data_IF_001721491568
#
_entry.id   IF_001721491568
#
_cell.length_a   1.000
_cell.length_b   1.000
_cell.length_c   1.000
_cell.angle_alpha   90.00
_cell.angle_beta   90.00
_cell.angle_gamma   90.00
#
_symmetry.space_group_name_H-M   'P 1'
#
loop_
_entity.id
_entity.type
_entity.pdbx_description
1 polymer ?
#
# COMPACT_ATOMS: atom_id res chain seq x y z
N UNK A 1 5.78 13.75 66.99
CA UNK A 1 7.17 13.10 65.89
C UNK A 1 5.81 13.23 64.84
N UNK A 2 5.72 14.12 63.53
CA UNK A 2 5.24 14.02 62.90
C UNK A 2 5.68 14.09 61.46
N UNK A 3 5.65 12.33 60.38
CA UNK A 3 6.90 12.28 59.90
C UNK A 3 5.94 12.50 58.32
N UNK A 4 6.86 13.78 57.91
CA UNK A 4 6.57 13.70 56.02
C UNK A 4 6.57 12.98 55.35
N UNK A 5 5.72 12.67 54.47
CA UNK A 5 5.32 11.66 53.60
C UNK A 5 5.75 12.25 52.12
N UNK A 6 6.91 12.08 51.51
CA UNK A 6 6.96 12.65 50.02
C UNK A 6 6.88 11.88 49.46
N UNK A 7 5.56 12.07 48.26
CA UNK A 7 5.20 11.59 47.61
C UNK A 7 6.00 12.18 45.76
N UNK A 8 7.04 11.54 45.43
CA UNK A 8 7.39 12.07 44.37
C UNK A 8 6.72 11.92 42.89
N UNK A 9 6.70 12.50 42.06
CA UNK A 9 5.63 13.12 41.29
C UNK A 9 6.45 11.95 40.02
N UNK A 10 5.46 10.60 39.20
CA UNK A 10 5.73 10.03 38.45
C UNK A 10 5.47 10.90 37.54
N UNK A 11 6.55 11.24 36.93
CA UNK A 11 7.21 11.53 35.49
C UNK A 11 6.30 10.58 34.07
N UNK A 12 5.44 10.93 33.55
CA UNK A 12 4.79 10.24 33.21
C UNK A 12 5.12 10.77 31.34
N UNK A 13 6.04 10.29 30.47
CA UNK A 13 7.00 10.47 29.71
C UNK A 13 5.96 10.08 28.90
N UNK A 14 5.10 10.94 28.25
CA UNK A 14 4.27 10.51 26.72
C UNK A 14 5.44 10.32 25.61
N UNK A 15 5.98 8.81 25.77
CA UNK A 15 6.34 8.68 24.36
C UNK A 15 5.55 9.12 22.90
N UNK A 16 5.73 10.04 22.54
CA UNK A 16 5.29 10.40 20.63
C UNK A 16 6.01 9.28 20.29
N UNK A 17 4.65 8.56 19.99
CA UNK A 17 5.24 7.03 18.75
C UNK A 17 5.68 7.59 17.40
N UNK A 18 6.98 7.98 16.95
CA UNK A 18 7.38 7.94 16.13
C UNK A 18 5.89 6.79 15.11
N UNK A 19 5.69 7.27 13.49
CA UNK A 19 4.99 6.49 12.88
C UNK A 19 6.35 5.82 12.58
N UNK A 20 5.93 4.40 12.61
CA UNK A 20 7.08 2.78 12.35
C UNK A 20 6.09 3.26 11.05
N UNK A 21 6.64 3.02 9.94
CA UNK A 21 6.40 2.31 8.62
C UNK A 21 5.67 0.71 8.69
N UNK A 22 4.36 0.66 8.51
CA UNK A 22 3.33 -0.17 8.80
C UNK A 22 4.02 -1.23 7.86
N UNK A 23 4.08 -2.43 8.98
CA UNK A 23 5.11 -3.63 8.93
C UNK A 23 3.77 -4.86 9.23
N UNK A 24 3.65 -5.63 8.26
CA UNK A 24 2.70 -6.81 7.86
C UNK A 24 3.41 -7.72 8.22
N UNK A 25 2.89 -9.18 8.34
CA UNK A 25 3.34 -10.43 8.03
C UNK A 25 3.21 -10.94 6.70
N UNK A 26 3.72 -11.15 6.19
CA UNK A 26 3.83 -11.67 4.60
C UNK A 26 2.69 -12.93 4.60
N UNK A 27 0.88 -13.15 4.08
CA UNK A 27 -0.01 -13.56 5.00
C UNK A 27 0.69 -15.40 3.90
N UNK A 28 0.56 -16.30 3.90
CA UNK A 28 0.94 -17.45 3.58
C UNK A 28 0.22 -17.59 1.87
N UNK A 29 0.28 -18.09 0.68
CA UNK A 29 0.14 -18.06 -0.44
C UNK A 29 -1.09 -18.01 -0.49
N UNK A 30 -2.43 -17.94 -1.12
CA UNK A 30 -3.84 -17.89 -1.11
C UNK A 30 -4.38 -16.90 -0.76
N UNK A 31 -3.24 -15.57 0.23
CA UNK A 31 -4.14 -14.69 0.80
C UNK A 31 -3.23 -13.58 0.37
N UNK A 32 -3.80 -12.25 0.37
CA UNK A 32 -3.57 -11.46 -0.40
C UNK A 32 -3.82 -10.25 0.14
N UNK A 33 -4.53 -9.83 1.44
CA UNK A 33 -5.17 -8.74 1.46
C UNK A 33 -4.27 -8.76 3.24
N UNK A 34 -3.55 -7.33 3.68
CA UNK A 34 -3.30 -7.36 4.24
C UNK A 34 -3.50 -5.93 5.22
N UNK A 35 -3.53 -5.43 6.48
CA UNK A 35 -3.46 -4.74 7.06
C UNK A 35 -5.11 -4.64 7.27
N UNK A 36 -5.60 -3.39 8.23
CA UNK A 36 -7.26 -3.11 8.23
C UNK A 36 -7.52 -1.82 8.10
N UNK A 37 -8.76 -1.58 8.03
CA UNK A 37 -9.17 -0.55 8.20
C UNK A 37 -9.50 0.22 9.35
N UNK A 38 -9.54 1.84 9.45
CA UNK A 38 -9.57 2.24 10.70
C UNK A 38 -10.11 3.18 10.73
N UNK A 39 -10.87 3.68 11.96
CA UNK A 39 -11.28 4.63 12.40
C UNK A 39 -11.11 5.62 13.33
N UNK A 40 -11.07 7.16 13.21
CA UNK A 40 -10.36 8.22 14.34
C UNK A 40 -11.65 9.38 14.35
N UNK A 41 -11.54 9.37 15.28
CA UNK A 41 -11.75 11.06 15.48
C UNK A 41 -11.38 12.03 15.46
N UNK A 42 -11.20 13.26 14.79
CA UNK A 42 -10.53 14.49 14.70
C UNK A 42 -10.33 15.15 15.46
N UNK A 43 -9.12 15.80 16.04
CA UNK A 43 -8.87 16.98 16.78
C UNK A 43 -9.53 18.56 15.98
N UNK A 44 -9.23 19.71 16.57
CA UNK A 44 -9.59 20.74 16.01
C UNK A 44 -8.58 21.45 15.28
N UNK A 45 -7.43 21.02 15.44
CA UNK A 45 -6.01 21.22 14.39
C UNK A 45 -5.62 20.20 13.37
N UNK A 46 -6.59 19.56 13.02
CA UNK A 46 -6.04 18.52 12.66
C UNK A 46 -6.39 18.65 10.89
N UNK A 47 -5.58 18.34 10.12
CA UNK A 47 -5.44 18.75 8.55
C UNK A 47 -5.40 17.66 7.90
N UNK A 48 -6.16 16.78 7.03
CA UNK A 48 -5.50 15.19 6.04
C UNK A 48 -3.75 15.40 5.69
N UNK A 49 -3.32 16.67 6.20
CA UNK A 49 -1.48 16.27 5.70
C UNK A 49 -1.30 15.74 6.88
N UNK A 50 -1.51 16.21 8.02
CA UNK A 50 -0.91 15.94 9.42
C UNK A 50 -1.97 14.45 9.55
N UNK A 51 -2.52 13.86 9.00
CA UNK A 51 -2.93 12.72 9.19
C UNK A 51 -2.98 11.62 8.36
N UNK A 52 -1.94 11.85 7.35
CA UNK A 52 -1.56 11.31 5.88
C UNK A 52 -0.28 10.59 7.13
N UNK A 53 0.46 11.69 7.28
CA UNK A 53 1.97 11.70 7.52
C UNK A 53 1.46 10.70 8.91
N UNK A 54 0.93 10.87 10.01
CA UNK A 54 0.73 9.99 11.46
C UNK A 54 0.29 8.80 11.21
N UNK A 55 -0.24 8.56 10.25
CA UNK A 55 -0.94 7.19 10.19
C UNK A 55 -0.27 6.61 8.86
N UNK A 56 0.54 7.02 8.24
CA UNK A 56 1.80 6.53 7.29
C UNK A 56 1.08 6.03 5.60
N UNK A 57 -0.03 6.93 5.58
CA UNK A 57 -0.95 6.79 4.48
C UNK A 57 -0.42 8.08 3.69
N UNK A 58 -0.80 8.37 2.09
CA UNK A 58 -0.87 9.35 0.91
C UNK A 58 -1.98 10.17 1.62
N UNK A 59 -2.15 11.30 1.01
CA UNK A 59 -2.83 12.38 0.79
C UNK A 59 -4.17 12.24 -0.03
N UNK A 60 -3.92 11.69 -1.25
CA UNK A 60 -4.77 11.55 -1.98
C UNK A 60 -5.62 10.22 -1.72
N UNK A 61 -4.83 9.13 -0.87
CA UNK A 61 -5.32 7.89 -0.71
C UNK A 61 -6.50 8.59 0.66
N UNK A 62 -6.01 9.43 1.70
CA UNK A 62 -6.82 9.83 2.98
C UNK A 62 -8.11 10.54 2.30
N UNK A 63 -7.48 11.79 1.25
CA UNK A 63 -9.11 11.88 0.63
C UNK A 63 -10.25 11.34 -0.17
N UNK A 64 -9.66 10.27 -0.48
CA UNK A 64 -10.89 9.21 -1.17
C UNK A 64 -11.34 8.13 -0.42
N UNK A 65 -10.37 8.37 0.30
CA UNK A 65 -11.26 7.07 1.49
C UNK A 65 -12.45 8.05 2.55
N UNK A 66 -12.41 9.33 2.08
CA UNK A 66 -13.31 10.30 3.10
C UNK A 66 -14.28 11.21 1.86
N UNK A 67 -14.67 10.73 0.81
CA UNK A 67 -15.52 12.04 0.28
C UNK A 67 -16.36 12.49 1.27
N UNK A 68 -16.16 14.16 1.16
CA UNK A 68 -17.18 15.14 1.57
C UNK A 68 -16.70 15.46 2.68
N UNK A 69 -15.78 15.19 3.22
CA UNK A 69 -14.94 15.54 4.60
C UNK A 69 -13.72 16.41 3.85
N UNK A 70 -14.09 18.10 4.15
CA UNK A 70 -12.75 18.87 4.49
C UNK A 70 -11.20 18.48 4.45
N UNK A 71 -10.46 18.35 3.21
CA UNK A 71 -9.11 18.07 4.23
C UNK A 71 -8.29 18.97 4.64
N UNK A 72 -8.65 20.23 4.67
CA UNK A 72 -7.58 21.05 5.23
C UNK A 72 -8.49 21.44 6.65
N UNK A 73 -9.75 21.46 6.66
CA UNK A 73 -10.36 21.52 7.93
C UNK A 73 -11.52 20.49 8.28
N UNK A 74 -10.97 19.40 8.52
CA UNK A 74 -11.90 18.29 8.77
C UNK A 74 -13.24 18.62 10.02
N UNK A 75 -12.82 19.56 11.38
CA UNK A 75 -13.43 19.83 11.99
C UNK A 75 -13.05 19.19 13.27
N UNK A 76 -13.49 19.26 14.91
CA UNK A 76 -13.10 18.89 15.78
C UNK A 76 -14.54 17.47 16.09
N UNK A 77 -14.06 16.25 16.17
CA UNK A 77 -14.69 14.96 16.41
C UNK A 77 -15.51 14.43 15.14
N UNK A 78 -14.97 15.14 13.99
CA UNK A 78 -15.44 14.08 12.47
C UNK A 78 -14.58 13.14 12.74
N UNK A 79 -15.66 11.75 12.42
CA UNK A 79 -14.93 10.74 11.75
C UNK A 79 -14.31 10.42 10.16
N UNK A 80 -13.10 10.09 10.90
CA UNK A 80 -12.20 10.23 9.39
C UNK A 80 -11.60 8.56 9.52
N UNK A 81 -11.76 8.01 8.09
CA UNK A 81 -11.39 6.24 8.04
C UNK A 81 -10.44 6.32 7.44
N UNK A 82 -9.43 6.13 7.98
CA UNK A 82 -8.03 5.93 7.91
C UNK A 82 -7.56 4.54 6.76
N UNK A 83 -7.14 4.25 5.43
CA UNK A 83 -7.26 3.30 4.29
C UNK A 83 -5.83 2.54 5.12
N UNK A 84 -5.87 1.83 5.88
CA UNK A 84 -4.71 1.23 6.17
C UNK A 84 -4.76 -0.62 5.72
N UNK A 85 -5.93 -0.99 5.08
CA UNK A 85 -5.86 -2.09 4.45
C UNK A 85 -5.46 -2.28 3.19
N UNK A 86 -4.84 -3.34 1.73
CA UNK A 86 -4.23 -3.03 0.95
C UNK A 86 -4.13 -4.96 0.74
N UNK A 87 -4.47 -5.30 -0.53
CA UNK A 87 -4.83 -6.23 -1.94
C UNK A 87 -2.97 -6.00 -2.11
N UNK A 88 -2.12 -6.77 -1.90
CA UNK A 88 -0.49 -6.90 -2.22
C UNK A 88 -0.45 -6.93 -3.61
N UNK A 89 0.13 -6.21 -4.42
CA UNK A 89 0.57 -6.38 -5.56
C UNK A 89 0.76 -8.07 -6.14
N UNK A 90 0.31 -7.87 -7.76
CA UNK A 90 0.80 -9.10 -8.18
C UNK A 90 1.67 -8.97 -8.55
N UNK A 91 2.53 -9.20 -8.18
CA UNK A 91 4.24 -9.12 -8.69
C UNK A 91 4.62 -9.95 -7.71
N UNK A 92 5.83 -10.45 -7.88
CA UNK A 92 7.07 -11.24 -6.96
C UNK A 92 7.32 -11.05 -5.60
N UNK A 93 6.90 -11.13 -4.48
CA UNK A 93 7.07 -10.27 -3.11
C UNK A 93 8.72 -10.51 -2.76
N UNK A 94 9.46 -9.70 -3.56
CA UNK A 94 10.86 -9.50 -3.14
C UNK A 94 11.11 -8.03 -3.13
N UNK A 95 11.88 -7.45 -3.02
CA UNK A 95 12.87 -6.26 -2.63
C UNK A 95 11.79 -5.25 -2.85
N UNK A 96 11.94 -3.94 -3.50
CA UNK A 96 10.59 -3.31 -3.70
C UNK A 96 9.63 -3.68 -5.01
N UNK A 97 8.42 -2.98 -4.73
CA UNK A 97 7.46 -3.00 -5.81
C UNK A 97 6.78 -1.65 -5.81
N UNK A 98 6.77 -0.93 -6.54
CA UNK A 98 5.72 0.71 -6.63
C UNK A 98 5.26 0.53 -7.44
N UNK A 99 3.81 0.64 -7.03
CA UNK A 99 2.68 1.21 -7.68
C UNK A 99 2.05 2.32 -8.09
N UNK A 100 1.98 2.51 -9.00
CA UNK A 100 2.39 4.44 -9.48
C UNK A 100 0.92 4.52 -9.18
N UNK A 101 -0.26 3.96 -9.60
CA UNK A 101 -1.59 4.33 -9.56
C UNK A 101 -2.25 4.51 -8.03
N UNK A 102 -1.54 3.56 -7.39
CA UNK A 102 -2.28 3.55 -5.62
C UNK A 102 -0.99 4.55 -5.27
N UNK A 103 -0.25 5.05 -5.29
CA UNK A 103 1.07 5.76 -5.22
C UNK A 103 1.85 5.56 -3.85
N UNK A 104 2.26 4.40 -3.94
CA UNK A 104 2.28 3.09 -2.55
C UNK A 104 3.17 2.03 -2.84
N UNK A 105 4.68 2.37 -2.07
CA UNK A 105 5.67 1.20 -2.32
C UNK A 105 5.48 0.03 -1.42
N UNK A 106 6.04 -1.26 -1.54
CA UNK A 106 6.09 -2.20 -1.07
C UNK A 106 7.33 -2.80 -0.94
N UNK A 107 7.69 -2.94 0.03
CA UNK A 107 9.27 -3.30 0.52
C UNK A 107 9.20 -4.82 1.20
N UNK A 108 9.91 -5.84 0.06
CA UNK A 108 10.01 -7.37 0.84
C UNK A 108 11.66 -7.40 1.83
N UNK A 109 11.54 -7.57 2.66
CA UNK A 109 13.43 -7.69 3.06
C UNK A 109 13.43 -9.22 2.84
N UNK A 110 14.53 -9.42 2.75
CA UNK A 110 15.43 -10.53 2.30
C UNK A 110 14.92 -11.28 3.87
N UNK A 111 14.61 -12.47 4.01
CA UNK A 111 14.23 -13.64 4.95
C UNK A 111 15.19 -13.83 5.81
N UNK A 112 15.32 -13.29 7.10
CA UNK A 112 16.49 -13.60 8.33
C UNK A 112 16.12 -15.05 8.24
N UNK A 113 17.47 -15.59 9.04
CA UNK A 113 16.40 -17.12 9.30
C UNK A 113 15.78 -17.18 10.55
N UNK A 114 14.90 -17.99 10.60
CA UNK A 114 14.01 -18.25 11.86
C UNK A 114 13.11 -17.51 11.90
N UNK A 115 12.95 -16.40 10.76
CA UNK A 115 11.85 -14.98 11.14
C UNK A 115 10.89 -15.27 10.25
N UNK A 116 9.43 -14.99 10.23
CA UNK A 116 8.49 -15.06 9.34
C UNK A 116 8.84 -13.79 8.42
N UNK A 117 8.52 -13.80 6.68
CA UNK A 117 8.70 -12.85 5.96
C UNK A 117 7.23 -11.79 6.05
N UNK A 118 8.24 -10.65 5.81
CA UNK A 118 7.13 -9.01 6.27
C UNK A 118 7.13 -8.56 5.17
N UNK A 119 6.34 -7.65 4.96
CA UNK A 119 6.23 -6.50 4.12
C UNK A 119 5.90 -5.33 4.55
N UNK A 120 6.66 -4.55 4.41
CA UNK A 120 6.79 -3.09 4.34
C UNK A 120 5.79 -1.94 3.76
N UNK A 121 5.01 -1.25 4.06
CA UNK A 121 4.17 -0.28 2.82
C UNK A 121 4.44 1.20 3.60
N UNK A 122 4.64 2.14 2.20
CA UNK A 122 5.02 3.30 2.47
C UNK A 122 4.00 3.83 1.35
N UNK A 123 3.43 5.27 1.73
CA UNK A 123 3.05 6.35 0.88
C UNK A 123 4.34 6.85 -0.24
N UNK A 124 3.88 7.54 -1.14
CA UNK A 124 4.93 8.05 -2.54
C UNK A 124 4.41 9.07 -2.71
N UNK A 125 4.81 10.17 -2.97
CA UNK A 125 4.43 11.18 -3.98
C UNK A 125 5.32 10.92 -5.32
N UNK A 126 4.80 10.66 -6.31
CA UNK A 126 5.19 10.18 -8.05
C UNK A 126 5.48 11.60 -8.80
N UNK A 127 6.02 11.22 -9.85
CA UNK A 127 5.84 12.40 -10.92
C UNK A 127 4.66 12.82 -11.70
N UNK A 128 4.46 13.75 -11.57
CA UNK A 128 3.17 15.01 -12.18
C UNK A 128 3.25 14.53 -13.80
N UNK A 129 1.83 15.09 -13.97
CA UNK A 129 1.80 14.81 -16.02
C UNK A 129 2.99 15.40 -16.42
N UNK A 130 3.13 14.88 -17.43
CA UNK A 130 4.69 15.18 -18.41
C UNK A 130 5.38 14.92 -17.68
N UNK A 131 6.19 14.60 -15.94
CA UNK A 131 7.31 14.05 -15.41
C UNK A 131 6.64 12.62 -15.21
N UNK A 132 6.68 11.65 -16.00
CA UNK A 132 5.75 10.57 -15.29
C UNK A 132 7.18 9.43 -14.85
N UNK A 133 6.88 9.23 -14.05
CA UNK A 133 7.89 7.74 -13.03
C UNK A 133 7.41 6.87 -14.19
N UNK A 134 8.95 6.01 -14.83
CA UNK A 134 8.38 4.88 -16.06
C UNK A 134 8.06 3.80 -15.32
N UNK A 135 7.59 2.73 -16.05
CA UNK A 135 6.97 1.49 -15.92
C UNK A 135 8.44 0.41 -15.86
N UNK A 136 8.90 0.02 -15.37
CA UNK A 136 10.17 -0.49 -15.44
C UNK A 136 10.48 -1.39 -14.39
N UNK A 137 11.56 -2.60 -14.79
CA UNK A 137 12.35 -3.03 -13.82
C UNK A 137 13.49 -2.56 -13.28
N UNK A 138 14.21 -2.57 -12.19
CA UNK A 138 15.59 -1.93 -12.40
C UNK A 138 15.99 -2.15 -10.59
N UNK A 139 16.76 -1.50 -10.13
CA UNK A 139 17.80 -1.93 -9.18
C UNK A 139 18.35 -0.61 -8.57
N UNK A 140 18.09 -1.13 -6.90
CA UNK A 140 19.44 0.04 -6.34
C UNK A 140 20.83 -0.11 -6.35
N UNK A 141 21.91 0.91 -6.92
CA UNK A 141 22.41 1.29 -7.60
C UNK A 141 23.85 1.85 -6.31
N UNK A 142 23.00 3.03 -6.04
CA UNK A 142 23.63 3.60 -4.49
C UNK A 142 22.55 4.44 -3.41
N UNK A 143 23.50 4.35 -2.72
CA UNK A 143 22.53 5.07 -1.46
C UNK A 143 23.59 6.03 -0.97
N UNK A 144 22.66 7.16 -1.11
CA UNK A 144 23.57 8.49 -0.54
C UNK A 144 22.79 8.74 0.55
N UNK A 145 23.51 9.10 2.09
CA UNK A 145 23.44 10.32 2.78
C UNK A 145 23.70 11.68 2.48
N UNK A 146 23.04 12.33 3.03
CA UNK A 146 22.86 13.83 3.22
C UNK A 146 23.29 13.93 1.32
N UNK A 147 22.58 13.98 0.69
CA UNK A 147 22.67 14.38 -0.80
C UNK A 147 22.77 15.76 -1.26
N UNK A 148 23.71 16.14 -2.52
CA UNK A 148 23.57 17.00 -3.07
C UNK A 148 22.69 16.72 -4.54
N UNK A 149 21.33 17.91 -4.20
CA UNK A 149 20.71 17.66 -5.32
C UNK A 149 21.17 18.87 -6.62
N UNK A 150 21.14 18.07 -7.79
CA UNK A 150 21.61 18.76 -9.01
C UNK A 150 20.40 18.80 -9.93
N UNK A 151 19.85 20.02 -9.95
CA UNK A 151 18.45 19.76 -11.21
C UNK A 151 18.96 19.48 -12.14
N UNK A 152 18.27 19.03 -13.33
CA UNK A 152 18.71 18.50 -14.55
C UNK A 152 18.02 19.81 -15.10
N UNK A 153 18.80 19.92 -16.78
CA UNK A 153 18.57 20.94 -17.28
C UNK A 153 17.29 21.26 -17.51
N UNK A 154 16.33 20.35 -18.00
CA UNK A 154 15.32 20.44 -18.30
C UNK A 154 14.24 21.44 -16.72
N UNK A 155 14.59 20.70 -15.84
CA UNK A 155 14.18 21.11 -14.28
C UNK A 155 14.38 22.31 -14.35
N UNK A 156 15.73 22.82 -13.85
CA UNK A 156 16.33 24.50 -14.56
C UNK A 156 15.46 25.32 -15.51
N UNK A 157 15.46 24.86 -16.86
CA UNK A 157 13.99 25.46 -17.85
C UNK A 157 12.87 25.47 -17.09
N UNK A 158 12.57 24.84 -16.59
CA UNK A 158 10.95 24.80 -15.74
C UNK A 158 10.71 26.15 -15.01
N UNK A 159 11.53 26.00 -13.84
CA UNK A 159 11.59 26.53 -12.61
C UNK A 159 12.20 28.37 -13.40
N UNK A 160 13.03 28.46 -14.37
CA UNK A 160 12.97 29.50 -14.57
C UNK A 160 12.44 30.59 -15.39
N UNK A 161 10.86 29.81 -16.20
CA UNK A 161 10.32 30.18 -17.42
C UNK A 161 8.96 30.48 -16.43
N UNK A 162 9.43 29.93 -14.69
CA UNK A 162 8.33 30.55 -13.83
C UNK A 162 8.94 31.45 -13.29
N UNK A 163 10.06 32.23 -13.38
CA UNK A 163 11.10 33.16 -12.71
C UNK A 163 12.12 32.48 -11.48
N UNK A 164 11.78 31.39 -11.38
CA UNK A 164 12.23 30.44 -10.56
C UNK A 164 13.81 30.43 -11.01
N UNK A 165 15.30 30.45 -10.40
CA UNK A 165 16.25 30.81 -11.20
C UNK A 165 16.88 29.52 -10.25
N UNK A 166 16.88 28.60 -10.39
CA UNK A 166 17.76 27.58 -9.16
C UNK A 166 19.39 27.26 -10.02
N UNK A 167 19.70 27.06 -8.35
CA UNK A 167 21.42 27.34 -8.33
C UNK A 167 21.76 25.88 -9.72
N UNK A 168 22.68 25.66 -10.07
CA UNK A 168 23.27 24.51 -10.55
C UNK A 168 23.32 22.95 -9.79
N UNK A 169 23.80 23.67 -8.54
CA UNK A 169 23.52 22.27 -7.04
C UNK A 169 23.13 23.14 -5.77
N UNK A 170 22.52 22.09 -5.10
CA UNK A 170 21.69 22.60 -4.06
C UNK A 170 22.22 21.86 -2.86
N UNK A 171 23.06 22.18 -2.27
CA UNK A 171 24.03 21.46 -1.13
C UNK A 171 23.03 20.78 0.12
N UNK A 172 23.25 19.48 1.14
CA UNK A 172 22.85 18.74 2.30
C UNK A 172 21.98 20.00 2.57
N UNK A 173 20.90 20.10 3.59
CA UNK A 173 20.67 21.22 4.36
C UNK A 173 18.78 20.72 4.24
N UNK A 174 18.13 21.96 5.06
CA UNK A 174 16.77 21.83 5.02
C UNK A 174 15.95 22.58 3.64
N UNK A 175 16.60 23.10 2.94
CA UNK A 175 16.03 23.36 2.05
C UNK A 175 16.08 22.43 0.31
N UNK A 176 17.07 21.34 0.76
CA UNK A 176 17.19 19.97 -0.04
C UNK A 176 16.02 19.40 -0.63
N UNK A 177 15.42 19.57 -1.68
CA UNK A 177 14.29 18.65 -2.12
C UNK A 177 14.56 17.45 -1.95
N UNK A 178 15.70 16.76 -1.81
CA UNK A 178 15.69 15.37 -2.24
C UNK A 178 15.32 14.93 -0.19
N UNK A 179 15.91 15.74 0.93
CA UNK A 179 15.93 15.31 1.86
C UNK A 179 17.29 14.69 2.54
N UNK A 180 17.30 13.94 3.12
CA UNK A 180 18.68 13.60 4.14
C UNK A 180 19.13 12.30 3.15
N UNK A 181 18.10 11.30 2.75
CA UNK A 181 18.59 10.20 2.24
C UNK A 181 17.76 9.99 0.98
N UNK A 182 18.80 9.23 0.07
CA UNK A 182 18.34 9.15 -0.89
C UNK A 182 19.13 7.89 -1.79
N UNK A 183 17.89 6.95 -2.98
CA UNK A 183 18.25 5.55 -3.09
C UNK A 183 18.40 6.22 -4.63
N UNK A 184 19.31 5.04 -5.15
CA UNK A 184 19.65 5.91 -6.72
C UNK A 184 19.35 4.28 -7.48
N UNK A 185 18.54 4.53 -8.52
CA UNK A 185 18.30 3.53 -9.27
C UNK A 185 18.94 3.49 -10.79
N UNK A 186 19.43 2.21 -11.32
CA UNK A 186 19.88 1.77 -12.79
C UNK A 186 18.73 2.40 -13.93
N UNK A 187 18.57 3.44 -13.88
CA UNK A 187 17.80 4.58 -14.21
C UNK A 187 18.67 5.89 -13.87
N UNK A 188 19.14 6.62 -15.46
CA UNK A 188 20.07 7.98 -15.23
C UNK A 188 18.48 9.04 -14.80
N UNK A 189 19.22 9.78 -13.64
CA UNK A 189 18.70 10.37 -13.36
C UNK A 189 17.29 10.43 -11.81
N UNK A 190 16.56 8.86 -12.35
CA UNK A 190 15.46 8.59 -11.35
C UNK A 190 16.16 8.30 -9.63
N UNK A 191 15.39 8.26 -8.53
CA UNK A 191 16.17 7.83 -7.63
C UNK A 191 14.36 7.94 -6.52
N UNK A 192 14.65 6.94 -5.22
CA UNK A 192 13.65 7.45 -4.02
C UNK A 192 14.32 8.05 -3.24
N UNK A 193 13.85 9.01 -2.67
CA UNK A 193 14.63 10.06 -1.94
C UNK A 193 13.08 10.36 -0.66
N UNK A 194 13.76 11.09 -0.01
CA UNK A 194 12.59 12.36 1.49
C UNK A 194 12.31 13.66 0.88
N UNK A 195 12.12 13.97 1.59
CA UNK A 195 11.83 15.04 0.86
C UNK A 195 11.41 16.52 2.09
N UNK A 196 12.03 17.72 1.79
CA UNK A 196 11.58 19.08 2.66
C UNK A 196 10.44 19.45 2.85
N UNK A 197 9.71 19.16 1.77
CA UNK A 197 7.93 19.09 1.42
C UNK A 197 6.94 18.14 1.74
N UNK A 198 7.31 17.58 3.20
CA UNK A 198 6.46 16.42 3.56
C UNK A 198 4.94 16.48 3.06
N UNK A 199 4.57 17.39 2.87
CA UNK A 199 3.12 17.75 2.57
C UNK A 199 2.77 17.10 0.85
N UNK A 200 3.62 16.82 0.29
CA UNK A 200 3.96 16.32 -1.14
C UNK A 200 3.88 14.83 -1.28
N UNK A 201 4.13 14.06 -0.08
CA UNK A 201 3.46 12.72 -0.14
C UNK A 201 2.26 12.05 -0.27
N UNK A 202 2.07 11.28 -1.33
CA UNK A 202 0.80 10.89 -1.81
C UNK A 202 -0.06 11.73 -2.68
N UNK A 203 0.97 12.41 -3.61
CA UNK A 203 0.41 13.52 -4.45
C UNK A 203 1.55 13.26 -6.09
N UNK A 204 1.10 14.14 -7.11
CA UNK A 204 1.82 13.95 -8.27
C UNK A 204 2.45 14.79 -8.29
N UNK A 205 4.14 15.42 -7.98
CA UNK A 205 4.41 17.00 -7.67
C UNK A 205 5.94 17.04 -7.92
N UNK A 206 6.22 15.66 -8.26
CA UNK A 206 7.63 15.38 -8.91
C UNK A 206 8.19 15.67 -10.50
N UNK A 207 9.62 15.96 -10.32
CA UNK A 207 9.83 15.53 -11.94
C UNK A 207 10.28 14.06 -12.11
N UNK A 208 9.19 12.99 -11.54
CA UNK A 208 9.62 11.38 -12.35
C UNK A 208 10.36 11.08 -10.83
N UNK A 209 10.41 11.24 -9.68
CA UNK A 209 11.52 10.65 -9.17
C UNK A 209 10.50 10.65 -8.25
N UNK A 210 11.01 9.27 -7.17
CA UNK A 210 9.88 9.16 -5.84
C UNK A 210 10.44 9.81 -4.64
N UNK A 211 9.46 10.48 -4.16
CA UNK A 211 8.93 11.13 -2.71
C UNK A 211 8.54 10.26 -1.63
N UNK A 212 9.26 10.13 -0.38
CA UNK A 212 8.79 9.77 0.49
C UNK A 212 8.81 10.75 1.58
N UNK A 213 8.04 10.32 2.94
CA UNK A 213 8.14 11.06 4.25
C UNK A 213 9.77 11.05 4.45
N UNK A 214 10.31 11.66 5.17
CA UNK A 214 11.37 11.50 5.90
C UNK A 214 12.20 10.77 6.55
N UNK A 215 11.06 10.13 7.73
CA UNK A 215 10.78 9.19 8.42
C UNK A 215 11.06 7.70 7.72
N UNK A 216 10.12 8.01 6.97
CA UNK A 216 9.91 6.26 5.62
C UNK A 216 11.13 6.43 4.72
N UNK A 217 11.96 7.32 4.36
CA UNK A 217 13.00 6.87 3.44
C UNK A 217 14.31 6.97 4.09
N UNK A 218 14.75 7.29 5.49
CA UNK A 218 15.52 6.86 6.76
C UNK A 218 15.46 5.04 7.21
N UNK A 219 14.56 4.91 7.36
CA UNK A 219 13.72 3.66 7.58
C UNK A 219 14.19 2.45 6.05
N UNK A 220 13.69 3.05 5.21
CA UNK A 220 13.87 2.42 3.80
C UNK A 220 15.33 2.07 3.16
N UNK A 221 15.90 3.55 3.96
CA UNK A 221 17.69 3.68 3.12
C UNK A 221 18.46 2.68 4.26
N UNK A 222 17.84 2.22 5.53
CA UNK A 222 18.88 1.44 6.44
C UNK A 222 18.39 -0.28 6.23
N UNK A 223 17.51 -0.26 5.44
CA UNK A 223 17.24 -1.53 5.39
C UNK A 223 17.33 -2.50 4.23
N UNK A 224 17.36 -1.54 2.81
CA UNK A 224 17.54 -1.44 1.27
C UNK A 224 19.05 -1.90 0.94
N UNK A 225 19.37 -3.28 0.75
CA UNK A 225 20.71 -3.27 0.40
C UNK A 225 21.30 -2.69 -0.84
N UNK A 226 22.32 -2.64 -1.37
CA UNK A 226 22.38 -1.97 -2.87
C UNK A 226 22.56 -3.53 -3.64
N UNK A 227 21.80 -3.07 -5.34
CA UNK A 227 21.40 -3.98 -6.04
C UNK A 227 20.08 -4.88 -5.58
N UNK A 228 18.94 -4.76 -4.58
CA UNK A 228 18.39 -4.89 -4.38
C UNK A 228 17.23 -4.24 -5.74
N UNK A 229 16.14 -5.51 -6.19
CA UNK A 229 15.07 -5.30 -7.01
C UNK A 229 14.39 -4.49 -6.92
N UNK A 230 13.74 -3.43 -8.16
CA UNK A 230 12.87 -2.31 -7.83
C UNK A 230 11.83 -2.79 -8.85
N UNK A 231 10.66 -2.74 -8.60
CA UNK A 231 9.80 -3.31 -10.24
C UNK A 231 8.51 -2.07 -9.71
N UNK A 232 8.51 -0.96 -10.87
CA UNK A 232 7.43 0.22 -11.08
C UNK A 232 6.54 -0.69 -12.05
N UNK A 233 5.41 -0.80 -11.26
CA UNK A 233 4.21 -1.20 -12.06
C UNK A 233 2.74 -0.40 -12.08
N UNK A 234 2.16 -0.74 -12.95
CA UNK A 234 0.69 -0.33 -13.24
C UNK A 234 0.02 -1.32 -12.71
N UNK A 235 -0.97 -1.20 -11.62
CA UNK A 235 -2.04 -2.08 -11.22
C UNK A 235 -2.80 -1.30 -10.41
N UNK A 236 -3.79 -0.46 -11.22
CA UNK A 236 -4.90 0.86 -10.70
C UNK A 236 -6.02 -0.54 -9.99
N UNK A 237 -6.26 -1.60 -10.27
CA UNK A 237 -7.42 -2.74 -9.86
C UNK A 237 -6.21 -3.22 -9.62
N UNK A 238 -6.36 -4.44 -7.94
CA UNK A 238 -6.04 -5.43 -7.36
C UNK A 238 -6.96 -6.27 -7.41
N UNK A 239 -7.22 -7.69 -6.84
CA UNK A 239 -7.57 -8.87 -6.79
C UNK A 239 -6.90 -9.32 -5.45
N UNK A 240 -7.33 -9.83 -4.31
CA UNK A 240 -7.13 -10.75 -3.53
C UNK A 240 -8.04 -11.36 -2.91
N UNK A 241 -7.67 -12.82 -2.34
CA UNK A 241 -8.12 -13.53 -1.08
C UNK A 241 -7.87 -13.09 0.17
N UNK A 242 -8.79 -13.46 1.07
CA UNK A 242 -8.54 -13.27 2.50
C UNK A 242 -10.16 -13.98 3.18
N UNK A 243 -9.89 -14.70 3.97
CA UNK A 243 -10.80 -15.44 4.40
C UNK A 243 -11.92 -15.84 3.76
N UNK A 244 -11.90 -16.24 2.41
CA UNK A 244 -12.63 -17.49 1.76
C UNK A 244 -13.18 -16.07 0.73
N UNK A 245 -13.23 -15.15 1.14
CA UNK A 245 -14.09 -13.64 0.53
C UNK A 245 -12.95 -13.09 -0.59
N UNK A 246 -12.99 -12.88 -1.92
CA UNK A 246 -12.51 -12.26 -3.04
C UNK A 246 -12.41 -10.66 -2.82
N UNK A 247 -11.38 -9.91 -2.37
CA UNK A 247 -11.73 -8.27 -2.35
C UNK A 247 -11.26 -7.77 -3.72
N UNK A 248 -12.15 -6.42 -4.24
CA UNK A 248 -11.46 -5.75 -4.74
C UNK A 248 -10.77 -4.64 -4.38
N UNK A 249 -9.61 -3.70 -4.68
CA UNK A 249 -9.15 -2.61 -4.43
C UNK A 249 -9.02 -1.62 -5.53
N UNK A 250 -9.78 -0.47 -5.66
CA UNK A 250 -9.39 0.44 -6.87
C UNK A 250 -8.90 1.55 -6.97
N UNK A 251 -7.76 2.04 -7.47
CA UNK A 251 -7.63 2.94 -7.99
C UNK A 251 -7.88 3.89 -8.99
N UNK A 252 -8.09 5.34 -9.41
CA UNK A 252 -8.17 5.78 -10.46
C UNK A 252 -6.64 5.79 -11.15
N UNK A 253 -6.77 5.15 -12.37
CA UNK A 253 -5.36 5.21 -13.33
C UNK A 253 -4.94 6.79 -13.66
N UNK A 254 -3.74 6.74 -13.34
CA UNK A 254 -3.35 8.06 -13.83
C UNK A 254 -3.99 8.58 -15.65
N UNK A 255 -4.57 9.54 -15.54
CA UNK A 255 -4.61 10.36 -16.96
C UNK A 255 -4.02 10.42 -18.19
N UNK A 256 -2.71 9.84 -18.07
CA UNK A 256 -2.03 9.95 -19.54
C UNK A 256 -1.95 8.05 -19.63
N UNK A 257 -2.34 7.28 -18.72
CA UNK A 257 -2.42 5.59 -18.73
C UNK A 257 -3.98 5.70 -18.97
N UNK A 258 -4.95 6.12 -19.41
CA UNK A 258 -6.28 5.85 -19.34
C UNK A 258 -6.33 4.99 -20.49
N UNK A 259 -5.94 5.73 -21.57
CA UNK A 259 -5.64 4.99 -23.42
C UNK A 259 -5.10 3.42 -23.09
N UNK A 260 -3.95 3.28 -22.33
CA UNK A 260 -3.13 1.85 -22.02
C UNK A 260 -3.70 1.06 -21.04
N UNK A 261 -4.42 1.27 -20.13
CA UNK A 261 -5.12 0.50 -18.84
C UNK A 261 -6.36 0.08 -19.83
N UNK A 262 -6.72 -1.22 -19.83
CA UNK A 262 -8.21 -1.60 -20.61
C UNK A 262 -9.02 -0.78 -18.99
N UNK A 263 -10.17 -0.35 -20.17
CA UNK A 263 -10.93 0.34 -19.70
C UNK A 263 -12.15 -0.41 -19.25
N UNK A 264 -12.13 0.53 -17.45
CA UNK A 264 -13.56 -0.13 -16.39
C UNK A 264 -13.71 -1.31 -16.28
N UNK A 265 -14.40 -1.70 -16.39
CA UNK A 265 -14.93 -3.06 -15.55
C UNK A 265 -13.95 -4.37 -16.61
N UNK A 266 -14.08 -3.47 -17.75
CA UNK A 266 -13.40 -5.09 -18.96
C UNK A 266 -12.07 -5.36 -18.10
N UNK A 267 -11.41 -4.74 -17.55
CA UNK A 267 -10.33 -4.97 -16.45
C UNK A 267 -10.58 -5.44 -15.74
N UNK A 268 -11.35 -5.47 -14.58
CA UNK A 268 -11.88 -5.60 -14.17
C UNK A 268 -12.00 -7.52 -13.92
N UNK A 269 -13.02 -7.46 -15.06
CA UNK A 269 -13.50 -9.01 -15.26
C UNK A 269 -12.37 -9.51 -16.01
N UNK A 270 -11.50 -9.26 -16.73
CA UNK A 270 -9.79 -9.50 -17.71
C UNK A 270 -9.18 -10.44 -16.29
N UNK A 271 -9.28 -9.30 -14.85
CA UNK A 271 -8.37 -9.82 -13.46
C UNK A 271 -9.11 -10.93 -13.01
N UNK A 272 -10.61 -10.75 -12.73
CA UNK A 272 -11.19 -11.81 -12.25
C UNK A 272 -11.14 -13.13 -12.68
N UNK A 273 -11.21 -13.25 -14.00
CA UNK A 273 -10.90 -14.43 -14.76
C UNK A 273 -9.71 -14.94 -14.75
N UNK A 274 -8.25 -14.65 -14.47
CA UNK A 274 -6.92 -14.72 -14.11
C UNK A 274 -7.04 -14.78 -12.81
N UNK A 275 -7.47 -14.50 -11.70
CA UNK A 275 -7.55 -14.24 -10.22
C UNK A 275 -8.15 -15.58 -9.62
N UNK A 276 -9.46 -16.19 -10.55
CA UNK A 276 -10.35 -17.03 -10.15
C UNK A 276 -9.86 -18.80 -11.05
N UNK A 277 -9.52 -18.60 -12.13
CA UNK A 277 -9.02 -19.60 -12.91
C UNK A 277 -9.64 -21.31 -12.77
N UNK A 278 -9.16 -21.44 -11.07
CA UNK A 278 -9.42 -22.84 -10.66
C UNK A 278 -10.44 -22.42 -9.35
N UNK A 279 -11.09 -21.53 -9.70
CA UNK A 279 -12.56 -21.73 -8.20
C UNK A 279 -13.70 -21.09 -8.79
N UNK A 280 -14.58 -21.52 -8.94
CA UNK A 280 -16.31 -21.59 -8.67
C UNK A 280 -16.49 -20.19 -8.02
N UNK A 281 -17.00 -18.94 -8.02
CA UNK A 281 -17.34 -17.88 -6.93
C UNK A 281 -18.53 -17.33 -7.62
N UNK A 282 -19.31 -16.91 -6.65
CA UNK A 282 -20.69 -15.99 -6.84
C UNK A 282 -20.51 -14.66 -6.63
N UNK A 283 -20.22 -14.06 -7.70
CA UNK A 283 -19.85 -12.30 -7.91
C UNK A 283 -20.51 -11.93 -7.69
N UNK A 284 -21.06 -10.75 -6.66
CA UNK A 284 -21.92 -9.67 -6.92
C UNK A 284 -21.34 -8.35 -7.58
N UNK A 285 -21.98 -8.10 -8.74
CA UNK A 285 -21.63 -7.38 -9.66
C UNK A 285 -22.16 -6.12 -9.38
N UNK A 286 -22.99 -5.81 -8.43
CA UNK A 286 -23.92 -4.75 -8.01
C UNK A 286 -22.26 -3.41 -6.76
N UNK A 287 -21.90 -4.99 -5.86
CA UNK A 287 -20.52 -4.44 -5.45
C UNK A 287 -19.39 -4.09 -6.38
N UNK A 288 -19.15 -4.61 -7.03
CA UNK A 288 -18.36 -4.44 -8.09
C UNK A 288 -18.21 -3.29 -8.80
N UNK A 289 -19.72 -2.56 -9.20
CA UNK A 289 -19.91 -1.31 -9.91
C UNK A 289 -19.82 -0.68 -8.42
N UNK A 290 -19.82 -0.92 -7.61
CA UNK A 290 -20.23 0.38 -6.65
C UNK A 290 -18.33 0.95 -6.08
N UNK A 291 -17.49 -0.33 -5.84
CA UNK A 291 -16.22 -0.39 -5.67
C UNK A 291 -15.21 0.42 -6.70
N UNK A 292 -15.80 0.17 -8.13
CA UNK A 292 -15.46 1.18 -9.08
C UNK A 292 -15.44 2.47 -9.40
N UNK A 293 -16.56 2.33 -9.23
CA UNK A 293 -17.57 3.89 -9.13
C UNK A 293 -16.96 4.78 -8.07
N UNK A 294 -16.56 4.38 -7.10
CA UNK A 294 -15.73 5.04 -6.14
C UNK A 294 -15.05 5.22 -5.87
N UNK A 295 -13.81 4.38 -6.21
CA UNK A 295 -12.46 4.10 -6.30
C UNK A 295 -11.86 4.46 -5.39
N UNK A 296 -12.14 4.38 -3.89
CA UNK A 296 -11.82 4.70 -2.88
C UNK A 296 -10.55 4.39 -1.99
N UNK A 297 -9.98 3.43 -3.03
CA UNK A 297 -8.28 2.58 -2.88
C UNK A 297 -8.83 1.52 -1.60
N UNK A 298 -9.94 1.32 -0.76
CA UNK A 298 -10.28 0.32 -0.29
C UNK A 298 -10.69 -1.06 -0.57
N UNK A 299 -10.04 -2.14 0.08
CA UNK A 299 -10.05 -3.42 -0.57
C UNK A 299 -11.58 -3.03 0.35
N UNK A 300 -12.96 -3.86 -0.73
CA UNK A 300 -14.02 -4.24 -0.49
C UNK A 300 -14.46 -5.83 -0.87
N UNK A 301 -15.00 -6.85 -0.46
CA UNK A 301 -15.33 -8.12 -0.38
C UNK A 301 -16.25 -8.03 -1.84
N UNK A 302 -15.91 -8.70 -2.76
CA UNK A 302 -16.92 -8.22 -4.21
C UNK A 302 -17.28 -10.06 -4.51
N UNK A 303 -17.49 -10.63 -3.47
CA UNK A 303 -18.25 -12.16 -3.56
C UNK A 303 -19.11 -11.87 -2.11
N UNK A 304 -20.40 -12.81 -3.11
CA UNK A 304 -21.86 -12.97 -1.68
C UNK A 304 -20.59 -14.37 -0.76
N UNK A 305 -20.98 -13.93 0.64
CA UNK A 305 -20.90 -14.35 1.92
C UNK A 305 -21.76 -15.65 1.39
N UNK A 306 -20.75 -17.12 1.20
CA UNK A 306 -21.33 -18.13 1.10
C UNK A 306 -20.94 -18.46 2.32
N UNK A 307 -22.11 -18.85 3.18
CA UNK A 307 -21.69 -19.93 4.30
C UNK A 307 -20.87 -21.25 3.83
N UNK A 308 -20.19 -21.10 4.67
CA UNK A 308 -18.71 -22.14 4.64
C UNK A 308 -19.45 -23.33 4.64
N UNK A 309 -19.71 -23.75 3.61
CA UNK A 309 -19.35 -25.17 3.54
C UNK A 309 -18.84 -26.19 4.58
N UNK A 310 -19.62 -26.68 5.85
CA UNK A 310 -18.87 -27.42 6.79
C UNK A 310 -18.39 -28.47 5.58
N UNK A 311 -17.32 -29.21 5.77
CA UNK A 311 -17.76 -30.49 4.70
C UNK A 311 -18.03 -31.51 5.39
N UNK A 312 -19.50 -31.99 5.23
CA UNK A 312 -20.36 -33.14 5.29
C UNK A 312 -19.48 -34.25 5.40
N UNK A 313 -18.95 -34.57 7.02
CA UNK A 313 -18.28 -35.36 6.83
C UNK A 313 -19.28 -36.85 5.74
N UNK A 314 -18.56 -37.61 5.20
CA UNK A 314 -19.70 -38.51 4.63
C UNK A 314 -20.20 -39.76 5.90
N UNK A 315 -21.58 -39.50 6.03
CA UNK A 315 -21.84 -40.54 6.51
C UNK A 315 -22.31 -41.77 5.68
N UNK A 316 -21.41 -42.63 6.17
CA UNK A 316 -21.51 -43.98 5.60
C UNK A 316 -22.49 -44.46 5.43
N UNK A 317 -23.09 -44.52 4.38
CA UNK A 317 -24.51 -45.07 4.07
C UNK A 317 -24.65 -46.88 4.34
N UNK A 318 -25.05 -47.02 6.20
CA UNK A 318 -25.00 -47.89 6.48
C UNK A 318 -26.26 -48.82 5.50
N UNK A 319 -26.19 -49.56 5.06
CA UNK A 319 -26.64 -50.35 3.97
C UNK A 319 -27.11 -51.81 5.39
N UNK A 320 -28.56 -51.56 6.06
CA UNK A 320 -28.97 -52.46 6.71
C UNK A 320 -29.83 -53.27 5.38
N UNK A 321 -29.30 -54.93 5.23
CA UNK A 321 -30.01 -56.00 4.79
C UNK A 321 -31.14 -55.77 5.17
N UNK A 322 -32.39 -56.14 4.31
CA UNK A 322 -33.41 -56.57 5.24
C UNK A 322 -33.46 -58.21 5.39
N UNK A 323 -33.82 -58.54 6.05
CA UNK A 323 -33.81 -59.66 7.46
C UNK A 323 -35.18 -60.34 6.41
N UNK A 324 -34.52 -61.47 6.09
CA UNK A 324 -35.52 -62.61 5.47
C UNK A 324 -35.00 -63.26 4.06
N UNK A 325 -33.87 -63.82 3.89
CA UNK A 325 -33.69 -64.72 2.72
C UNK A 325 -32.73 -65.72 3.40
N UNK A 326 -32.77 -67.43 3.38
CA UNK A 326 -32.27 -68.57 3.75
C UNK A 326 -31.31 -68.79 2.82
N UNK A 327 -29.78 -68.95 3.17
CA UNK A 327 -28.99 -70.00 2.30
C UNK A 327 -28.37 -68.40 0.78
N UNK A 328 -27.28 -69.04 1.54
CA UNK A 328 -26.48 -68.80 0.08
C UNK A 328 -25.01 -67.55 0.59
N UNK A 329 -23.78 -68.39 0.63
CA UNK A 329 -22.37 -67.85 1.11
C UNK A 329 -21.98 -67.11 0.13
N UNK A 330 -21.01 -66.20 0.70
CA UNK A 330 -20.69 -64.68 0.36
C UNK A 330 -19.25 -65.41 0.58
N UNK A 331 -18.94 -65.54 -1.11
CA UNK A 331 -17.35 -65.57 -0.73
C UNK A 331 -16.69 -64.20 -1.02
N UNK A 332 -15.28 -64.24 -0.22
CA UNK A 332 -14.64 -63.09 -0.37
C UNK A 332 -13.29 -63.48 -1.63
N UNK A 333 -13.33 -62.79 -2.13
CA UNK A 333 -11.79 -62.15 -3.10
C UNK A 333 -11.79 -60.68 -3.11
#
# INVERSE_FOLDING_TARGET
>A
MHGIRFIAPVLLTLLAGQALAASYLVPPQGIDVVGEVRSIRTEYKDTFVDLARRYGVGYEELVRANPGVDPWIPGEGTNVVIPTRFVLPNAPRTGIVLNIPEMRLYYYPPPTQGEKPIVMTFPVGIGREGWTTPYVVTKVTAKQRDPTWYPTESVRKEHAAEGDILPPAVPPGPDNPLGAYALRLAIPSYLIHGTHKPAGVGLRVSHGCVRMFPEDIETLFKLVPIGTQVRVIDQPFKMGWQAGALYLEVHPPLDEDVKRTAKGLTAITELLVSTTADRQIDVDWDAVEAIYDQATGIPQAMTRDQPMRTAEAGRGSDQRCPAGSKGGACRRD
#
